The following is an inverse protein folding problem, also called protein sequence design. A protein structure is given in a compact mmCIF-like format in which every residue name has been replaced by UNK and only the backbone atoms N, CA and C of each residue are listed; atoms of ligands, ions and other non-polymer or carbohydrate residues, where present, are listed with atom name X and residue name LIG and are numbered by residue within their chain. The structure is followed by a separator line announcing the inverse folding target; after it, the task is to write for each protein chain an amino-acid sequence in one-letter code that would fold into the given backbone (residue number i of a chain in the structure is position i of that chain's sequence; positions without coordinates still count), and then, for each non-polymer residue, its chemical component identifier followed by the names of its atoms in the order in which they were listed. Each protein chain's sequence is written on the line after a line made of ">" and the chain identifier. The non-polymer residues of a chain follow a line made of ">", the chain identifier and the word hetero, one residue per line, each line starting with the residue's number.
data_IF_257499041619
#
_entry.id   IF_257499041619
#
_cell.length_a   1.000
_cell.length_b   1.000
_cell.length_c   1.000
_cell.angle_alpha   90.00
_cell.angle_beta   90.00
_cell.angle_gamma   90.00
#
_symmetry.space_group_name_H-M   'P 1'
#
loop_
_entity.id
_entity.type
_entity.pdbx_description
1 polymer ?
#
# COMPACT_ATOMS: atom_id res chain seq x y z
N UNK A 1 2.93 1.95 22.62
CA UNK A 1 1.72 2.36 22.37
C UNK A 1 1.41 1.94 21.55
N UNK A 2 -0.05 1.88 21.67
CA UNK A 2 -1.32 1.39 20.68
C UNK A 2 -1.16 2.67 19.62
N UNK A 3 -1.50 1.81 17.85
CA UNK A 3 -1.55 2.74 16.85
C UNK A 3 -2.57 3.72 16.82
N UNK A 4 -4.19 3.23 18.45
CA UNK A 4 -5.25 4.38 18.17
C UNK A 4 -4.86 5.21 19.50
N UNK A 5 -3.62 4.62 20.30
CA UNK A 5 -3.76 5.54 21.07
C UNK A 5 -3.26 6.69 20.89
N UNK A 6 -1.78 6.24 20.15
CA UNK A 6 -1.00 7.34 19.52
C UNK A 6 -2.26 8.34 18.86
N UNK A 7 -3.33 8.02 17.99
CA UNK A 7 -4.18 9.23 17.53
C UNK A 7 -5.09 9.77 18.44
N UNK A 8 -5.42 9.47 19.30
CA UNK A 8 -6.05 9.54 20.52
C UNK A 8 -5.22 10.93 21.06
N UNK A 9 -4.10 10.43 21.37
CA UNK A 9 -2.84 11.56 21.92
C UNK A 9 -2.92 13.03 21.23
N UNK A 10 -2.61 12.49 19.64
CA UNK A 10 -2.76 13.69 18.71
C UNK A 10 -3.68 14.40 18.51
N UNK A 11 -4.94 13.60 18.75
CA UNK A 11 -6.05 14.82 18.75
C UNK A 11 -6.03 15.83 19.78
N UNK A 12 -5.84 15.00 21.09
CA UNK A 12 -6.14 16.02 21.79
C UNK A 12 -4.49 17.23 22.11
N UNK A 13 -3.72 17.21 21.68
CA UNK A 13 -2.65 17.79 21.56
C UNK A 13 -3.10 18.92 20.31
N UNK A 14 -4.12 18.73 19.15
CA UNK A 14 -4.26 19.68 18.20
C UNK A 14 -5.29 20.16 18.92
N UNK A 15 -6.34 19.74 19.87
CA UNK A 15 -7.36 20.36 20.81
C UNK A 15 -6.54 21.25 21.51
N UNK A 16 -5.58 21.05 22.12
CA UNK A 16 -4.60 21.98 23.10
C UNK A 16 -4.12 23.22 22.47
N UNK A 17 -3.48 22.71 21.14
CA UNK A 17 -3.04 23.88 20.30
C UNK A 17 -3.94 25.05 19.88
N UNK A 18 -5.22 24.77 19.44
CA UNK A 18 -6.49 25.02 18.55
C UNK A 18 -7.05 25.84 19.88
N UNK A 19 -7.17 25.52 21.63
CA UNK A 19 -7.24 26.35 22.27
C UNK A 19 -6.33 27.49 22.40
N UNK A 20 -5.24 27.22 22.94
CA UNK A 20 -4.35 28.41 22.98
C UNK A 20 -4.10 29.62 22.38
N UNK A 21 -3.92 29.08 20.66
CA UNK A 21 -4.56 29.74 19.62
C UNK A 21 -5.83 30.63 19.67
N UNK A 22 -6.82 30.04 20.22
CA UNK A 22 -7.71 31.14 20.34
C UNK A 22 -7.75 31.83 21.37
N UNK A 23 -7.24 32.38 22.40
CA UNK A 23 -6.37 32.81 23.23
C UNK A 23 -5.93 34.21 22.91
N UNK A 24 -6.47 34.47 22.24
CA UNK A 24 -5.13 35.67 21.37
C UNK A 24 -5.87 36.97 21.67
N UNK A 25 -6.42 36.93 23.27
CA UNK A 25 -6.91 38.44 23.95
C UNK A 25 -5.99 38.58 25.13
N UNK A 26 -5.78 36.93 25.80
CA UNK A 26 -5.28 37.09 27.55
C UNK A 26 -3.81 36.89 27.65
N UNK A 27 -2.89 36.12 26.58
CA UNK A 27 -1.63 36.14 26.58
C UNK A 27 -0.67 36.79 25.57
N UNK A 28 0.33 37.31 25.85
CA UNK A 28 1.05 37.76 24.60
C UNK A 28 1.83 36.82 23.57
N UNK A 29 1.74 37.16 22.45
CA UNK A 29 2.40 36.16 21.38
C UNK A 29 3.26 35.53 21.43
N UNK A 30 4.67 36.30 22.53
CA UNK A 30 5.70 35.58 22.85
C UNK A 30 5.05 34.30 23.85
N UNK A 31 4.27 34.53 24.45
CA UNK A 31 3.86 33.71 25.92
C UNK A 31 3.10 32.25 25.19
N UNK A 32 2.28 32.68 24.17
CA UNK A 32 1.50 31.72 23.56
C UNK A 32 2.51 30.49 22.67
N UNK A 33 3.62 31.52 21.74
CA UNK A 33 4.50 30.73 21.32
C UNK A 33 5.42 29.94 22.25
N UNK A 34 5.92 30.21 23.35
CA UNK A 34 6.56 29.26 24.62
C UNK A 34 5.96 28.08 24.69
N UNK A 35 4.49 28.31 24.65
CA UNK A 35 3.36 27.21 25.56
C UNK A 35 3.22 26.28 24.28
N UNK A 36 3.18 26.93 22.82
CA UNK A 36 2.92 25.84 21.68
C UNK A 36 3.97 24.93 21.26
N UNK A 37 5.55 25.95 21.53
CA UNK A 37 6.80 25.22 21.63
C UNK A 37 6.87 23.51 21.83
N UNK A 38 6.60 23.02 23.16
CA UNK A 38 6.45 21.67 23.43
C UNK A 38 5.76 21.13 22.85
N UNK A 39 4.10 21.59 22.99
CA UNK A 39 3.14 20.64 22.41
C UNK A 39 3.45 20.71 20.51
N UNK A 40 4.14 21.38 19.84
CA UNK A 40 4.56 21.10 17.99
C UNK A 40 5.71 20.12 18.38
N UNK A 41 6.86 19.87 19.08
CA UNK A 41 7.53 18.92 19.42
C UNK A 41 6.85 17.58 19.73
N UNK A 42 6.05 17.46 20.72
CA UNK A 42 5.21 16.64 21.02
C UNK A 42 4.32 15.90 20.00
N UNK A 43 3.83 16.86 19.38
CA UNK A 43 3.04 16.35 17.97
C UNK A 43 4.09 15.84 17.01
N UNK A 44 4.84 16.27 16.69
CA UNK A 44 6.16 15.59 15.82
C UNK A 44 6.80 14.30 16.15
N UNK A 45 6.91 13.79 17.42
CA UNK A 45 7.64 13.06 18.11
C UNK A 45 6.22 12.27 18.08
N UNK A 46 5.00 12.05 18.29
CA UNK A 46 3.76 11.83 18.27
C UNK A 46 3.74 11.14 16.78
N UNK A 47 3.56 12.09 15.53
CA UNK A 47 3.30 11.83 14.22
C UNK A 47 4.77 10.63 13.51
N UNK A 48 5.85 11.39 13.88
CA UNK A 48 6.87 10.28 13.82
C UNK A 48 6.87 8.27 14.46
N UNK A 49 5.99 8.95 15.18
CA UNK A 49 5.34 7.57 16.15
C UNK A 49 4.60 6.90 14.45
N UNK A 50 3.62 7.69 14.44
CA UNK A 50 2.56 7.05 13.88
C UNK A 50 2.95 6.66 12.53
N UNK A 51 3.55 7.38 11.70
CA UNK A 51 3.82 7.30 10.49
C UNK A 51 4.74 6.08 9.98
N UNK A 52 5.75 5.26 11.05
CA UNK A 52 6.91 4.31 10.61
C UNK A 52 7.66 5.06 10.10
N UNK A 53 9.18 4.70 10.34
CA UNK A 53 10.35 5.39 9.20
C UNK A 53 9.88 4.61 7.78
N UNK A 54 9.55 5.50 7.02
CA UNK A 54 9.78 4.86 5.92
C UNK A 54 10.82 5.12 5.10
N UNK A 55 11.11 3.37 4.81
CA UNK A 55 12.37 3.06 3.96
C UNK A 55 11.96 2.98 2.72
N UNK A 56 13.12 3.63 1.85
CA UNK A 56 13.09 3.43 0.47
C UNK A 56 14.52 3.05 0.20
N UNK A 57 14.22 1.26 -0.64
CA UNK A 57 15.77 0.90 -0.96
C UNK A 57 15.44 0.97 -2.82
N UNK A 58 16.34 1.31 -3.54
CA UNK A 58 16.07 0.85 -5.20
C UNK A 58 17.43 0.02 -5.14
N UNK A 59 16.82 -0.95 -5.49
CA UNK A 59 17.78 -2.37 -5.70
C UNK A 59 17.57 -3.02 -7.19
N UNK A 60 19.03 -3.12 -7.30
CA UNK A 60 19.12 -3.68 -9.12
C UNK A 60 19.56 -4.85 -9.14
N UNK A 61 19.36 -6.29 -9.72
CA UNK A 61 20.11 -7.36 -9.76
C UNK A 61 19.31 -8.22 -8.85
N UNK A 62 20.05 -9.40 -7.82
CA UNK A 62 20.25 -10.22 -6.90
C UNK A 62 19.97 -9.67 -5.77
N UNK A 63 19.21 -8.88 -5.25
CA UNK A 63 19.59 -8.52 -3.50
C UNK A 63 18.72 -8.85 -2.64
N UNK A 64 19.14 -8.35 -1.46
CA UNK A 64 18.52 -8.11 0.02
C UNK A 64 18.86 -7.50 0.48
N UNK A 65 17.15 -6.63 1.03
CA UNK A 65 16.96 -5.33 1.97
C UNK A 65 16.85 -6.33 3.48
N UNK A 66 17.70 -5.63 4.17
CA UNK A 66 17.07 -5.38 5.67
C UNK A 66 17.45 -4.62 6.29
N UNK A 67 15.99 -4.31 7.01
CA UNK A 67 15.06 -3.11 7.74
C UNK A 67 15.18 -3.50 9.45
N UNK A 68 15.33 -2.12 10.22
CA UNK A 68 15.46 -2.66 11.57
C UNK A 68 17.07 -2.75 12.44
N UNK A 69 16.70 -2.41 13.24
CA UNK A 69 18.36 -2.80 14.40
C UNK A 69 18.18 -4.35 14.27
N UNK A 70 19.63 -4.05 13.84
CA UNK A 70 20.46 -6.02 14.19
C UNK A 70 20.19 -6.33 12.73
N UNK A 71 19.12 -6.44 11.70
CA UNK A 71 19.15 -6.64 10.56
C UNK A 71 20.34 -6.93 9.44
N UNK A 72 20.73 -7.65 9.28
CA UNK A 72 22.03 -8.04 7.93
C UNK A 72 22.02 -8.71 6.89
N UNK A 73 21.73 -7.80 5.60
CA UNK A 73 21.46 -8.55 4.31
C UNK A 73 23.00 -9.63 4.33
N UNK A 74 22.67 -10.81 3.97
CA UNK A 74 23.75 -11.44 3.82
C UNK A 74 24.46 -12.00 2.18
N UNK A 75 23.63 -11.46 1.08
CA UNK A 75 23.57 -11.34 -0.13
C UNK A 75 22.36 -11.99 -0.97
N UNK A 76 22.71 -12.60 -2.29
CA UNK A 76 21.13 -12.61 -2.84
C UNK A 76 20.22 -13.96 -2.18
N UNK A 77 19.35 -13.99 -1.92
CA UNK A 77 18.62 -14.63 -1.52
C UNK A 77 18.61 -15.21 -0.01
N UNK A 78 19.50 -14.52 0.55
CA UNK A 78 19.84 -15.16 2.46
C UNK A 78 19.45 -13.37 2.84
N UNK A 79 18.45 -13.85 3.55
CA UNK A 79 18.27 -12.71 4.87
C UNK A 79 18.82 -13.76 6.09
N UNK A 80 19.78 -13.61 6.75
CA UNK A 80 20.30 -13.59 8.18
C UNK A 80 19.51 -12.65 9.20
N UNK A 81 18.64 -13.28 9.98
CA UNK A 81 18.04 -12.64 11.30
C UNK A 81 18.41 -13.11 12.48
N UNK A 82 19.43 -12.18 13.09
CA UNK A 82 20.03 -12.46 14.73
C UNK A 82 18.90 -11.89 15.46
N UNK A 83 18.37 -12.76 17.05
CA UNK A 83 18.18 -11.84 18.07
C UNK A 83 16.23 -11.87 17.38
N UNK A 84 15.43 -11.18 18.07
CA UNK A 84 14.43 -11.32 18.34
C UNK A 84 14.06 -10.60 17.18
N UNK A 85 12.94 -11.11 16.21
CA UNK A 85 12.33 -11.00 14.83
C UNK A 85 10.81 -10.74 15.08
N UNK A 86 10.55 -9.21 15.39
CA UNK A 86 9.01 -9.07 14.94
C UNK A 86 8.40 -8.21 13.75
N UNK A 87 7.64 -9.29 13.16
CA UNK A 87 7.25 -8.72 11.98
C UNK A 87 7.00 -10.08 10.79
N UNK A 88 6.69 -9.37 9.17
CA UNK A 88 6.82 -10.92 8.59
C UNK A 88 7.80 -10.76 7.86
N UNK A 89 8.97 -11.98 7.74
CA UNK A 89 9.45 -11.81 6.30
C UNK A 89 8.77 -12.56 4.65
N UNK A 90 9.22 -11.23 4.28
CA UNK A 90 8.59 -11.49 2.83
C UNK A 90 9.86 -11.94 1.73
N UNK A 91 10.04 -13.15 1.01
CA UNK A 91 10.91 -14.04 0.58
C UNK A 91 9.92 -13.75 -1.02
N UNK A 92 10.92 -14.13 -2.14
CA UNK A 92 10.61 -14.23 -3.53
C UNK A 92 10.83 -12.99 -4.26
N UNK A 93 10.75 -12.91 -5.68
CA UNK A 93 10.49 -12.14 -6.73
C UNK A 93 9.42 -11.14 -6.72
N UNK A 94 9.46 -9.74 -7.26
CA UNK A 94 8.24 -8.89 -7.52
C UNK A 94 6.92 -9.47 -6.30
N UNK A 95 7.58 -8.91 -5.25
CA UNK A 95 6.32 -8.86 -3.82
C UNK A 95 6.33 -7.06 -4.03
N UNK A 96 5.40 -6.69 -4.12
CA UNK A 96 4.61 -5.69 -3.92
C UNK A 96 4.46 -4.96 -2.28
N UNK A 97 5.14 -4.70 -1.31
CA UNK A 97 4.92 -4.70 -0.10
C UNK A 97 4.21 -2.94 0.28
N UNK A 98 2.64 -3.34 0.23
CA UNK A 98 2.52 -1.80 0.35
C UNK A 98 1.75 -1.46 1.91
N UNK A 99 3.07 -0.98 2.27
CA UNK A 99 2.52 -0.43 3.76
C UNK A 99 1.65 0.63 4.02
N UNK A 100 0.74 0.50 4.71
CA UNK A 100 -0.91 0.73 4.53
C UNK A 100 -0.26 2.58 5.49
N UNK A 101 -0.33 3.27 4.27
CA UNK A 101 -0.43 4.79 4.50
C UNK A 101 0.94 5.52 4.23
N UNK A 102 1.01 5.89 2.57
CA UNK A 102 1.02 6.78 1.92
C UNK A 102 0.82 6.83 0.69
N UNK A 103 -0.27 7.63 0.02
CA UNK A 103 0.09 7.73 -1.80
C UNK A 103 1.16 8.59 -1.93
N UNK A 104 1.91 8.80 -2.49
CA UNK A 104 2.90 9.61 -2.82
C UNK A 104 2.32 9.99 -4.72
N UNK A 105 2.50 10.80 -4.89
CA UNK A 105 2.35 11.83 -5.85
C UNK A 105 3.24 11.36 -6.99
N UNK A 106 2.98 10.56 -8.31
CA UNK A 106 3.49 9.54 -9.16
C UNK A 106 2.76 8.32 -8.92
N UNK A 107 1.85 8.80 -10.69
CA UNK A 107 1.24 7.76 -10.92
C UNK A 107 1.48 6.80 -11.59
N UNK A 108 2.15 5.81 -11.33
CA UNK A 108 1.93 4.58 -11.06
C UNK A 108 0.41 3.70 -10.92
N UNK A 109 -0.17 3.55 -11.66
CA UNK A 109 -1.60 2.97 -11.25
C UNK A 109 -1.85 1.95 -10.23
N UNK A 110 -1.70 1.94 -8.62
CA UNK A 110 -2.13 1.37 -7.48
C UNK A 110 -3.33 0.78 -7.77
N UNK A 111 -3.43 -0.92 -8.23
CA UNK A 111 -4.57 -1.30 -7.89
C UNK A 111 -5.37 -1.48 -6.68
N UNK A 112 -6.64 -0.68 -6.85
CA UNK A 112 -7.74 -0.54 -5.80
C UNK A 112 -7.75 -1.93 -4.85
N UNK A 113 -7.48 -1.71 -3.45
CA UNK A 113 -7.29 -2.54 -2.61
C UNK A 113 -8.33 -3.99 -2.38
N UNK A 114 -9.83 -3.30 -2.85
CA UNK A 114 -10.99 -4.26 -3.07
C UNK A 114 -10.50 -5.33 -4.06
N UNK A 115 -9.58 -5.16 -5.19
CA UNK A 115 -8.95 -5.78 -6.37
C UNK A 115 -8.04 -6.86 -6.34
N UNK A 116 -7.57 -6.09 -5.13
CA UNK A 116 -6.12 -7.48 -4.46
C UNK A 116 -6.78 -8.59 -4.42
N UNK A 117 -7.90 -9.19 -4.02
CA UNK A 117 -8.08 -10.73 -3.87
C UNK A 117 -8.49 -11.06 -5.72
N UNK A 118 -9.10 -10.19 -6.80
CA UNK A 118 -9.40 -10.64 -7.67
C UNK A 118 -7.92 -11.29 -8.33
N UNK A 119 -7.10 -9.84 -7.98
CA UNK A 119 -5.52 -10.34 -9.10
C UNK A 119 -4.83 -11.77 -8.45
N UNK A 120 -5.03 -11.82 -6.68
CA UNK A 120 -4.60 -13.01 -6.71
C UNK A 120 -5.44 -14.45 -7.30
N UNK A 121 -6.43 -14.30 -7.26
CA UNK A 121 -7.41 -15.51 -8.13
C UNK A 121 -6.97 -15.47 -9.37
N UNK A 122 -7.06 -14.39 -10.34
CA UNK A 122 -6.60 -14.95 -11.59
C UNK A 122 -4.82 -15.20 -11.84
N UNK A 123 -3.99 -14.97 -10.85
CA UNK A 123 -2.90 -14.99 -10.76
C UNK A 123 -2.99 -16.47 -10.58
N UNK A 124 -3.61 -17.28 -9.78
CA UNK A 124 -3.56 -18.59 -9.20
C UNK A 124 -4.27 -19.38 -10.16
N UNK A 125 -5.47 -19.47 -10.91
CA UNK A 125 -6.75 -20.06 -11.64
C UNK A 125 -6.10 -19.62 -13.05
N UNK A 126 -5.62 -18.79 -13.38
CA UNK A 126 -4.81 -18.60 -14.84
C UNK A 126 -3.74 -18.63 -15.21
N UNK A 127 -3.15 -19.32 -16.32
CA UNK A 127 -1.71 -19.15 -17.04
C UNK A 127 -1.28 -17.94 -17.47
N UNK A 128 -0.41 -17.64 -17.89
CA UNK A 128 -0.08 -16.35 -18.59
C UNK A 128 -0.75 -16.64 -20.23
N UNK A 129 -0.96 -17.24 -20.65
CA UNK A 129 -1.54 -17.16 -22.01
C UNK A 129 -3.07 -17.24 -21.55
N UNK A 130 -3.64 -17.91 -21.02
CA UNK A 130 -5.22 -17.96 -21.02
C UNK A 130 -5.50 -16.10 -20.49
N UNK A 131 -4.86 -15.90 -19.61
CA UNK A 131 -4.94 -14.62 -19.25
C UNK A 131 -4.82 -13.59 -20.90
N UNK A 132 -4.03 -13.98 -22.00
CA UNK A 132 -3.95 -13.14 -22.54
C UNK A 132 -5.26 -13.84 -23.49
N UNK A 133 -5.62 -14.85 -23.46
CA UNK A 133 -6.77 -15.33 -24.51
C UNK A 133 -8.02 -14.42 -23.91
N UNK A 134 -7.90 -14.18 -22.26
CA UNK A 134 -9.26 -13.48 -21.96
C UNK A 134 -9.34 -12.35 -21.85
N UNK A 135 -8.06 -11.47 -22.08
CA UNK A 135 -7.73 -9.75 -22.17
C UNK A 135 -8.30 -9.55 -23.77
N UNK A 136 -8.14 -10.56 -24.79
CA UNK A 136 -8.90 -11.31 -26.43
C UNK A 136 -10.23 -11.38 -26.70
N UNK A 137 -10.35 -12.30 -25.63
CA UNK A 137 -12.24 -12.33 -25.68
C UNK A 137 -12.82 -10.82 -25.07
N UNK A 138 -12.08 -10.22 -24.12
CA UNK A 138 -12.04 -8.96 -23.74
C UNK A 138 -12.14 -7.56 -24.80
N UNK A 139 -11.75 -7.99 -26.00
CA UNK A 139 -11.60 -7.15 -27.06
C UNK A 139 -10.26 -5.82 -26.58
N UNK A 140 -9.28 -6.11 -25.73
CA UNK A 140 -8.03 -5.40 -25.23
C UNK A 140 -6.76 -5.95 -25.80
N UNK A 141 -5.81 -5.32 -26.98
CA UNK A 141 -4.69 -5.80 -27.39
C UNK A 141 -3.70 -6.21 -26.43
N UNK A 142 -3.07 -7.38 -26.15
CA UNK A 142 -2.03 -7.91 -25.26
C UNK A 142 -1.09 -6.35 -25.25
N UNK A 143 -0.74 -5.72 -26.50
CA UNK A 143 0.35 -4.62 -26.48
C UNK A 143 -0.38 -3.04 -25.72
N UNK A 144 -1.60 -3.27 -25.44
CA UNK A 144 -2.01 -2.20 -24.10
C UNK A 144 -1.46 -2.55 -23.10
N UNK A 145 -1.49 -3.72 -22.75
CA UNK A 145 -1.29 -4.53 -21.29
C UNK A 145 0.25 -4.12 -20.74
N UNK A 146 1.13 -3.82 -20.11
CA UNK A 146 2.14 -3.77 -19.50
C UNK A 146 2.07 -4.72 -18.36
N UNK A 147 3.66 -6.01 -18.73
CA UNK A 147 3.30 -7.00 -17.84
C UNK A 147 4.02 -8.14 -18.42
N UNK A 148 5.29 -8.52 -17.54
CA UNK A 148 5.79 -9.93 -18.41
C UNK A 148 5.94 -10.90 -17.63
N UNK A 149 5.10 -11.00 -16.17
CA UNK A 149 4.74 -12.11 -15.12
C UNK A 149 3.32 -12.00 -14.97
N UNK A 150 2.88 -13.39 -14.85
CA UNK A 150 1.27 -13.26 -14.98
C UNK A 150 0.81 -12.21 -13.52
N UNK A 151 1.64 -12.03 -12.71
CA UNK A 151 0.89 -11.22 -11.52
C UNK A 151 0.65 -9.70 -12.46
N UNK A 152 1.87 -9.45 -12.85
CA UNK A 152 2.09 -8.22 -13.23
C UNK A 152 1.19 -8.07 -14.34
N UNK A 153 0.81 -8.68 -15.44
CA UNK A 153 -0.28 -9.00 -16.56
C UNK A 153 -2.37 -8.86 -15.81
N UNK A 154 -2.14 -10.24 -14.90
CA UNK A 154 -3.50 -9.90 -14.36
C UNK A 154 -3.34 -8.65 -13.69
N UNK A 155 -2.34 -7.91 -12.81
CA UNK A 155 -2.42 -6.61 -12.28
C UNK A 155 -3.07 -5.50 -13.54
N UNK A 156 -2.23 -5.24 -14.75
CA UNK A 156 -2.55 -4.39 -15.58
C UNK A 156 -4.17 -4.73 -16.19
N UNK A 157 -4.51 -6.09 -16.01
CA UNK A 157 -5.64 -6.53 -16.95
C UNK A 157 -6.62 -5.63 -16.32
N UNK A 158 -6.55 -6.14 -14.84
CA UNK A 158 -7.40 -5.42 -13.94
C UNK A 158 -7.70 -3.58 -13.93
N UNK A 159 -6.62 -3.00 -14.03
CA UNK A 159 -6.68 -1.67 -14.06
C UNK A 159 -7.13 -1.27 -14.82
N UNK A 160 -7.04 -1.86 -16.14
CA UNK A 160 -7.36 -1.12 -17.43
C UNK A 160 -9.16 -1.57 -17.79
N UNK A 161 -9.31 -2.60 -17.09
CA UNK A 161 -11.08 -2.87 -16.85
C UNK A 161 -11.48 -1.95 -16.24
N UNK A 162 -10.92 -1.36 -14.71
CA UNK A 162 -11.24 -0.56 -13.93
C UNK A 162 -11.14 0.55 -14.11
N UNK A 163 -10.67 0.97 -15.26
CA UNK A 163 -10.37 2.58 -15.96
C UNK A 163 -11.54 2.70 -16.79
N UNK A 164 -11.82 1.49 -17.52
CA UNK A 164 -12.52 1.95 -18.65
C UNK A 164 -14.35 1.11 -18.12
N UNK A 165 -14.61 0.72 -16.74
CA UNK A 165 -15.76 0.31 -15.98
C UNK A 165 -16.09 -0.70 -16.88
N UNK A 166 -15.03 -1.71 -17.00
CA UNK A 166 -15.28 -3.19 -17.69
C UNK A 166 -15.62 -4.03 -16.65
N UNK A 167 -15.12 -3.89 -15.25
CA UNK A 167 -14.88 -4.60 -14.44
C UNK A 167 -15.54 -5.88 -14.31
N UNK A 168 -16.80 -5.14 -14.50
CA UNK A 168 -18.33 -6.73 -14.32
C UNK A 168 -18.20 -7.48 -15.24
N UNK A 169 -18.47 -7.23 -16.72
CA UNK A 169 -17.76 -8.04 -17.94
C UNK A 169 -16.29 -9.14 -17.56
N UNK A 170 -15.07 -8.32 -16.94
CA UNK A 170 -14.01 -9.07 -16.68
C UNK A 170 -14.43 -10.68 -15.65
N UNK A 171 -14.94 -10.21 -14.55
CA UNK A 171 -15.80 -11.39 -13.38
C UNK A 171 -16.66 -12.24 -14.22
N UNK A 172 -17.69 -11.94 -14.66
CA UNK A 172 -18.26 -12.27 -15.46
C UNK A 172 -17.86 -13.46 -16.36
N UNK A 173 -16.42 -13.29 -17.30
CA UNK A 173 -15.93 -14.16 -17.86
C UNK A 173 -15.23 -15.00 -17.08
N UNK A 174 -14.72 -14.58 -16.23
CA UNK A 174 -13.83 -15.33 -15.36
C UNK A 174 -14.72 -16.55 -14.62
N UNK A 175 -15.89 -16.08 -14.20
CA UNK A 175 -17.44 -17.41 -13.83
C UNK A 175 -17.16 -18.33 -14.74
N UNK A 176 -17.72 -17.50 -15.87
CA UNK A 176 -18.18 -18.54 -17.00
C UNK A 176 -17.13 -19.76 -17.13
N UNK A 177 -15.24 -19.18 -17.40
CA UNK A 177 -14.28 -19.91 -17.50
C UNK A 177 -14.05 -20.99 -16.35
N UNK A 178 -14.46 -20.49 -15.20
CA UNK A 178 -14.52 -21.21 -13.99
C UNK A 178 -15.51 -20.98 -12.70
N UNK A 179 -16.34 -21.75 -13.10
CA UNK A 179 -17.55 -21.46 -12.26
C UNK A 179 -17.49 -21.88 -10.65
N UNK A 180 -16.32 -22.88 -10.71
CA UNK A 180 -15.93 -23.93 -9.33
C UNK A 180 -14.80 -22.45 -8.46
N UNK A 181 -14.45 -21.50 -9.18
CA UNK A 181 -13.87 -20.68 -7.83
C UNK A 181 -15.30 -19.46 -7.16
N UNK A 182 -14.99 -19.02 -6.36
CA UNK A 182 -15.43 -18.14 -5.66
C UNK A 182 -15.06 -16.72 -5.95
N UNK A 183 -15.67 -15.74 -6.88
CA UNK A 183 -15.17 -15.06 -7.40
C UNK A 183 -15.65 -13.67 -6.72
N UNK A 184 -14.68 -12.84 -6.20
CA UNK A 184 -15.28 -11.64 -5.43
C UNK A 184 -16.12 -10.82 -6.23
N UNK A 185 -17.40 -9.64 -5.49
CA UNK A 185 -17.99 -8.81 -5.85
C UNK A 185 -17.11 -7.31 -6.37
N UNK A 186 -17.29 -7.13 -7.17
CA UNK A 186 -16.64 -6.07 -7.61
C UNK A 186 -17.65 -4.44 -7.94
N UNK A 187 -17.42 -4.26 -6.85
CA UNK A 187 -18.42 -2.66 -7.00
C UNK A 187 -17.34 -1.31 -7.13
N UNK A 188 -17.87 -0.86 -8.90
CA UNK A 188 -17.20 0.45 -8.75
C UNK A 188 -17.72 1.62 -7.69
N UNK A 189 -16.93 2.06 -7.33
CA UNK A 189 -17.40 2.97 -6.40
C UNK A 189 -17.53 4.49 -7.45
N UNK A 190 -18.70 4.80 -7.76
CA UNK A 190 -19.15 6.07 -8.82
C UNK A 190 -17.87 7.18 -8.43
#
# INVERSE_FOLDING_TARGET
>A
MGKPEIQEQLTEIEKQIANLEGMGGVLSAEQIQAALAPLRQKKAELESSLTGATYSAAVSGSVAVAQGEGATAVGERGVNVGGNVGGSIITGDSNTIIIYGVPSAGEAAVLPPELVPLRKLLGQYFSLSELHTLAFDLGIAHDDLPGSTRSQFAESLILHCYRQNRLEELVTLCREQRPFVTWPRVSQSR
#
